data_IF_585636465698
#
_entry.id   IF_585636465698
#
_cell.length_a   1.000
_cell.length_b   1.000
_cell.length_c   1.000
_cell.angle_alpha   90.00
_cell.angle_beta   90.00
_cell.angle_gamma   90.00
#
_symmetry.space_group_name_H-M   'P 1'
#
loop_
_entity.id
_entity.type
_entity.pdbx_description
1 polymer ?
#
# COMPACT_ATOMS: atom_id res chain seq x y z
N UNK A 1 7.66 -12.32 56.89
CA UNK A 1 6.44 -11.84 56.69
C UNK A 1 5.75 -12.91 56.11
N UNK A 2 4.54 -13.47 56.47
CA UNK A 2 3.77 -14.30 55.92
C UNK A 2 3.13 -13.72 55.26
N UNK A 3 2.90 -14.24 53.99
CA UNK A 3 2.24 -13.32 52.97
C UNK A 3 0.58 -14.57 52.96
N UNK A 4 -0.67 -14.04 53.06
CA UNK A 4 -1.49 -14.45 52.52
C UNK A 4 -1.97 -14.75 51.52
N UNK A 5 -2.88 -16.03 51.03
CA UNK A 5 -3.21 -16.62 50.13
C UNK A 5 -4.20 -15.23 49.61
N UNK A 6 -4.83 -14.58 49.94
CA UNK A 6 -5.14 -13.65 49.02
C UNK A 6 -3.87 -12.72 48.38
N UNK A 7 -3.15 -12.26 49.19
CA UNK A 7 -2.02 -11.57 48.76
C UNK A 7 -1.33 -12.09 47.78
N UNK A 8 -0.99 -13.75 47.36
CA UNK A 8 -0.26 -14.32 46.37
C UNK A 8 -1.07 -14.10 45.23
N UNK A 9 -2.52 -14.50 45.37
CA UNK A 9 -3.58 -14.14 44.69
C UNK A 9 -3.34 -12.96 43.50
N UNK A 10 -3.42 -11.70 44.28
CA UNK A 10 -3.53 -10.48 43.84
C UNK A 10 -1.59 -10.29 43.46
N UNK A 11 -0.63 -10.42 43.98
CA UNK A 11 0.34 -10.62 42.93
C UNK A 11 0.11 -11.14 41.78
N UNK A 12 -0.20 -12.25 42.12
CA UNK A 12 -0.16 -13.20 40.72
C UNK A 12 -0.89 -12.52 39.08
N UNK A 13 -2.02 -12.34 39.80
CA UNK A 13 -3.24 -11.74 38.92
C UNK A 13 -2.32 -10.31 38.49
N UNK A 14 -1.62 -9.47 39.52
CA UNK A 14 -0.82 -8.22 38.88
C UNK A 14 0.59 -8.37 37.76
N UNK A 15 1.08 -9.54 38.47
CA UNK A 15 2.48 -10.28 37.07
C UNK A 15 1.43 -10.60 35.71
N UNK A 16 0.15 -11.18 35.81
CA UNK A 16 -0.89 -11.45 34.44
C UNK A 16 -0.62 -10.50 33.83
N UNK A 17 -1.11 -8.91 34.73
CA UNK A 17 -1.94 -8.26 33.86
C UNK A 17 -0.25 -7.36 33.11
N UNK A 18 0.51 -7.16 33.83
CA UNK A 18 1.88 -6.74 33.12
C UNK A 18 2.55 -7.27 31.96
N UNK A 19 2.56 -9.07 32.44
CA UNK A 19 2.89 -9.73 31.05
C UNK A 19 1.87 -9.25 30.25
N UNK A 20 0.29 -9.21 30.09
CA UNK A 20 -0.70 -8.92 29.23
C UNK A 20 -0.56 -7.11 28.22
N UNK A 21 0.00 -6.46 29.51
CA UNK A 21 -0.31 -5.18 28.99
C UNK A 21 1.70 -5.10 28.26
N UNK A 22 2.75 -5.48 28.35
CA UNK A 22 3.68 -5.82 27.39
C UNK A 22 3.18 -6.73 26.42
N UNK A 23 2.76 -7.16 25.72
CA UNK A 23 1.87 -8.24 25.31
C UNK A 23 1.39 -7.21 24.09
N UNK A 24 0.58 -6.64 24.18
CA UNK A 24 -0.14 -5.72 23.65
C UNK A 24 0.96 -4.25 23.35
N UNK A 25 1.87 -3.90 24.15
CA UNK A 25 2.49 -2.45 23.64
C UNK A 25 3.61 -3.05 22.49
N UNK A 26 4.10 -4.30 23.15
CA UNK A 26 5.01 -5.27 21.43
C UNK A 26 4.51 -5.11 20.55
N UNK A 27 2.58 -5.83 20.42
CA UNK A 27 2.28 -6.12 19.26
C UNK A 27 2.12 -4.63 18.58
N UNK A 28 1.63 -3.62 19.09
CA UNK A 28 1.12 -2.27 18.85
C UNK A 28 3.22 -1.61 18.06
N UNK A 29 3.65 -1.96 18.89
CA UNK A 29 4.87 -1.58 18.18
C UNK A 29 5.61 -1.90 17.50
N UNK A 30 5.16 -3.08 16.91
CA UNK A 30 6.25 -4.05 15.54
C UNK A 30 5.13 -3.91 14.45
N UNK A 31 4.36 -3.11 13.89
CA UNK A 31 3.64 -2.71 13.11
C UNK A 31 2.01 -3.82 12.72
N UNK A 32 1.94 -5.15 14.14
CA UNK A 32 1.13 -5.99 13.70
C UNK A 32 -0.63 -4.95 13.85
N UNK A 33 -0.90 -4.05 14.02
CA UNK A 33 -1.95 -2.96 14.51
C UNK A 33 -2.69 -2.90 12.41
N UNK A 34 -1.96 -3.37 11.63
CA UNK A 34 -2.04 -3.24 10.53
C UNK A 34 -2.87 -4.45 10.15
N UNK A 35 -3.14 -5.45 11.12
CA UNK A 35 -3.88 -6.69 10.51
C UNK A 35 -4.92 -7.07 11.79
N UNK A 36 -5.45 -5.65 11.83
CA UNK A 36 -6.47 -5.55 12.67
C UNK A 36 -5.91 -5.75 14.10
N UNK A 37 -7.42 -4.85 15.09
CA UNK A 37 -7.49 -4.97 16.78
C UNK A 37 -7.74 -6.65 17.46
N UNK A 38 -8.22 -7.53 17.03
CA UNK A 38 -8.29 -8.93 17.02
C UNK A 38 -7.36 -9.48 17.11
N UNK A 39 -6.17 -9.73 16.15
CA UNK A 39 -4.53 -9.83 16.12
C UNK A 39 -3.78 -9.72 16.84
N UNK A 40 -3.94 -7.84 17.09
CA UNK A 40 -3.18 -7.45 17.85
C UNK A 40 -3.24 -8.07 20.13
N UNK A 41 -4.48 -8.38 19.74
CA UNK A 41 -4.89 -9.14 21.30
C UNK A 41 -5.13 -10.73 21.30
N UNK A 42 -4.80 -11.05 20.05
CA UNK A 42 -4.39 -12.54 19.85
C UNK A 42 -2.99 -12.41 20.07
N UNK A 43 -2.03 -11.83 19.87
CA UNK A 43 -0.48 -12.22 20.43
C UNK A 43 -0.14 -12.14 21.35
N UNK A 44 -0.96 -10.85 22.05
CA UNK A 44 -0.77 -10.14 23.55
C UNK A 44 -1.83 -11.60 24.43
N UNK A 45 -2.47 -12.19 24.07
CA UNK A 45 -3.01 -13.66 24.80
C UNK A 45 -1.84 -14.37 24.71
N UNK A 46 -2.04 -15.00 23.11
CA UNK A 46 -1.04 -15.94 23.25
C UNK A 46 0.65 -15.76 24.25
N UNK A 47 1.10 -14.56 23.55
CA UNK A 47 2.19 -13.87 24.77
C UNK A 47 2.12 -14.62 26.37
N UNK A 48 1.20 -13.70 26.62
CA UNK A 48 0.99 -14.07 27.74
C UNK A 48 1.09 -15.72 28.43
N UNK A 49 0.01 -16.13 28.01
CA UNK A 49 -0.35 -17.80 27.56
C UNK A 49 1.05 -18.53 28.07
N UNK A 50 1.91 -17.89 26.97
CA UNK A 50 3.37 -18.77 26.82
C UNK A 50 4.24 -19.18 28.01
N UNK A 51 4.04 -17.04 28.76
CA UNK A 51 5.09 -16.64 30.13
C UNK A 51 4.50 -17.49 31.11
N UNK A 52 3.02 -17.62 31.15
CA UNK A 52 2.17 -18.97 32.28
C UNK A 52 2.63 -19.98 32.26
N UNK A 53 2.72 -20.91 31.23
CA UNK A 53 2.98 -22.04 31.03
C UNK A 53 4.68 -22.58 31.11
N UNK A 54 5.25 -21.38 30.74
CA UNK A 54 6.87 -20.93 31.19
C UNK A 54 6.88 -21.49 33.08
N UNK A 55 6.32 -20.46 33.47
CA UNK A 55 6.60 -19.84 34.78
C UNK A 55 6.24 -21.65 35.66
N UNK A 56 4.37 -21.75 35.27
CA UNK A 56 3.87 -22.82 35.54
C UNK A 56 5.17 -24.38 35.62
N UNK A 57 5.73 -24.56 34.39
CA UNK A 57 6.74 -25.22 33.98
C UNK A 57 7.80 -25.37 35.03
N UNK A 58 8.49 -24.15 35.32
CA UNK A 58 9.44 -24.34 36.18
C UNK A 58 9.36 -24.20 37.54
N UNK A 59 8.29 -24.15 38.08
CA UNK A 59 7.71 -24.23 39.28
C UNK A 59 6.90 -25.96 39.72
N UNK A 60 6.58 -26.50 38.37
CA UNK A 60 6.45 -28.03 38.59
C UNK A 60 7.76 -28.37 38.58
N UNK A 61 8.72 -28.29 38.09
CA UNK A 61 10.17 -29.00 37.88
C UNK A 61 10.27 -28.42 39.47
N UNK A 62 10.38 -27.39 40.39
CA UNK A 62 11.10 -27.04 41.74
C UNK A 62 9.95 -27.94 42.65
N UNK A 63 9.34 -27.97 42.39
CA UNK A 63 8.73 -29.31 43.55
C UNK A 63 8.89 -30.84 43.04
N UNK A 64 9.06 -31.22 41.92
CA UNK A 64 9.74 -32.19 41.90
C UNK A 64 11.17 -32.80 42.15
N UNK A 65 11.97 -31.75 42.35
CA UNK A 65 13.16 -31.59 43.09
C UNK A 65 12.60 -31.74 44.41
N UNK A 66 12.18 -30.63 44.96
CA UNK A 66 12.04 -30.83 46.29
C UNK A 66 11.35 -31.98 46.94
N UNK A 67 10.64 -32.75 46.18
CA UNK A 67 10.32 -34.25 46.46
C UNK A 67 10.71 -34.98 46.62
N UNK A 68 11.44 -35.31 45.66
CA UNK A 68 12.71 -36.03 45.30
C UNK A 68 13.62 -35.87 46.38
N UNK A 69 14.47 -35.19 47.31
CA UNK A 69 15.14 -34.54 48.38
C UNK A 69 14.53 -35.03 49.27
N UNK A 70 13.54 -34.63 49.65
CA UNK A 70 12.90 -35.29 50.60
C UNK A 70 12.67 -36.82 51.24
N UNK A 71 11.89 -37.44 49.94
CA UNK A 71 12.07 -38.72 49.67
C UNK A 71 13.37 -39.49 49.77
N UNK A 72 14.36 -38.62 49.82
CA UNK A 72 15.26 -39.52 49.66
C UNK A 72 16.35 -39.42 51.52
N UNK A 73 15.62 -37.95 52.32
CA UNK A 73 15.95 -37.28 53.39
C UNK A 73 15.24 -38.36 54.32
N UNK A 74 14.23 -38.68 54.24
CA UNK A 74 13.50 -38.71 55.54
C UNK A 74 12.18 -40.50 55.56
N UNK A 75 12.90 -40.58 54.41
CA UNK A 75 11.98 -42.08 54.50
C UNK A 75 10.82 -42.36 53.98
N UNK A 76 9.87 -41.05 54.24
CA UNK A 76 8.16 -40.38 53.95
C UNK A 76 8.04 -39.55 52.87
N UNK A 77 7.35 -39.78 52.20
CA UNK A 77 6.14 -40.01 51.64
C UNK A 77 5.79 -40.66 50.74
N UNK A 78 5.51 -41.79 49.85
CA UNK A 78 5.16 -42.64 48.67
C UNK A 78 4.23 -41.30 47.79
N UNK A 79 3.07 -41.06 48.62
CA UNK A 79 2.03 -39.85 47.89
C UNK A 79 2.50 -38.44 47.40
N UNK A 80 3.27 -38.07 48.00
CA UNK A 80 4.08 -36.70 48.24
C UNK A 80 4.91 -36.40 46.78
N UNK A 81 5.47 -37.41 46.63
CA UNK A 81 6.13 -37.45 45.41
C UNK A 81 5.21 -37.89 44.03
N UNK A 82 4.72 -38.69 44.60
CA UNK A 82 3.77 -39.17 42.86
C UNK A 82 2.85 -37.79 42.53
N UNK A 83 1.90 -36.94 43.91
CA UNK A 83 1.52 -35.55 43.44
C UNK A 83 2.33 -34.41 42.57
N UNK A 84 3.93 -34.67 42.70
CA UNK A 84 4.57 -33.89 42.47
C UNK A 84 4.89 -34.14 40.81
N UNK A 85 5.24 -35.30 41.30
CA UNK A 85 5.46 -36.11 39.40
C UNK A 85 4.25 -35.99 38.62
N UNK A 86 2.60 -36.09 38.91
CA UNK A 86 1.81 -35.86 38.37
C UNK A 86 2.04 -34.46 37.99
N UNK A 87 1.90 -33.38 38.62
CA UNK A 87 1.61 -32.12 38.51
C UNK A 87 2.82 -31.70 37.36
N UNK A 88 4.16 -32.34 37.28
CA UNK A 88 4.98 -32.29 36.19
C UNK A 88 4.29 -32.20 34.67
N UNK A 89 4.00 -33.99 34.97
CA UNK A 89 3.47 -34.28 33.83
C UNK A 89 2.71 -33.71 33.54
N UNK A 90 1.46 -33.42 34.20
CA UNK A 90 0.58 -32.46 33.34
C UNK A 90 0.94 -31.31 32.90
N UNK A 91 1.93 -30.47 33.38
CA UNK A 91 2.83 -28.94 33.42
C UNK A 91 3.30 -29.59 31.83
N UNK A 92 4.11 -30.57 31.78
CA UNK A 92 4.66 -30.72 30.04
C UNK A 92 3.74 -31.05 29.36
N UNK A 93 2.87 -32.11 29.70
CA UNK A 93 1.26 -31.45 28.39
C UNK A 93 0.67 -30.85 28.06
N UNK A 94 0.36 -29.94 28.77
CA UNK A 94 -0.12 -28.40 28.77
C UNK A 94 1.05 -27.39 27.65
N UNK A 95 2.15 -27.73 28.64
CA UNK A 95 3.63 -26.99 27.41
C UNK A 95 3.03 -27.58 25.79
N UNK A 96 3.35 -28.75 25.59
CA UNK A 96 3.39 -29.10 24.73
C UNK A 96 2.11 -29.02 23.58
N UNK A 97 0.69 -29.07 24.32
CA UNK A 97 -0.32 -28.64 23.73
C UNK A 97 -0.52 -27.10 23.28
N UNK A 98 0.12 -26.21 24.22
CA UNK A 98 0.15 -24.86 23.76
C UNK A 98 1.32 -24.35 22.90
N UNK A 99 2.65 -25.23 22.41
CA UNK A 99 3.38 -25.39 21.39
C UNK A 99 2.38 -25.62 20.20
N UNK A 100 1.73 -26.73 20.07
CA UNK A 100 1.06 -27.27 19.06
C UNK A 100 0.23 -26.23 18.35
N UNK A 101 -0.59 -25.50 19.70
CA UNK A 101 -1.25 -24.73 19.25
C UNK A 101 -0.49 -23.24 18.71
N UNK A 102 0.19 -22.95 18.94
CA UNK A 102 1.35 -21.81 18.54
C UNK A 102 1.60 -21.97 17.63
N UNK A 103 2.08 -23.14 16.98
CA UNK A 103 2.74 -23.55 15.50
C UNK A 103 1.46 -23.63 15.19
N UNK A 104 -0.24 -23.81 14.51
CA UNK A 104 -0.76 -24.04 13.90
C UNK A 104 -0.93 -22.37 13.70
N UNK A 105 -1.14 -21.33 14.81
CA UNK A 105 -1.62 -20.18 14.83
C UNK A 105 -0.87 -19.39 14.03
N UNK A 106 0.28 -19.80 13.96
CA UNK A 106 1.71 -18.87 13.17
C UNK A 106 1.54 -19.17 11.69
N UNK A 107 1.16 -20.48 11.28
CA UNK A 107 1.23 -20.91 9.87
C UNK A 107 0.03 -20.72 9.38
N UNK A 108 -1.56 -20.29 10.06
CA UNK A 108 -2.56 -19.44 10.02
C UNK A 108 -2.10 -18.05 9.63
N UNK A 109 -1.51 -17.24 10.10
CA UNK A 109 -0.89 -16.06 10.80
C UNK A 109 -0.28 -15.34 9.14
N UNK A 110 0.89 -16.24 9.29
CA UNK A 110 1.75 -16.01 7.57
C UNK A 110 0.85 -16.31 6.23
N UNK A 111 -0.18 -17.52 6.50
CA UNK A 111 -0.88 -16.97 5.67
C UNK A 111 -1.58 -15.68 5.00
N UNK A 112 -2.53 -15.43 5.96
CA UNK A 112 -2.84 -14.46 6.57
C UNK A 112 -2.20 -12.44 5.93
N UNK A 113 -0.77 -12.63 6.47
CA UNK A 113 -0.24 -11.59 6.22
C UNK A 113 0.37 -11.85 4.78
N UNK A 114 0.56 -13.23 3.92
CA UNK A 114 0.75 -13.03 2.61
C UNK A 114 -0.65 -12.49 1.80
N UNK A 115 -1.31 -13.12 2.01
CA UNK A 115 -3.06 -12.36 1.28
C UNK A 115 -3.20 -11.14 1.72
N UNK A 116 -2.79 -10.43 2.51
CA UNK A 116 -3.26 -8.93 3.03
C UNK A 116 -2.09 -8.28 2.53
N UNK A 117 -0.75 -8.62 2.27
CA UNK A 117 0.05 -8.05 1.41
C UNK A 117 -0.18 -8.37 -0.53
N UNK A 118 -0.58 -9.41 -0.61
CA UNK A 118 -0.86 -9.34 -2.19
C UNK A 118 -2.21 -8.22 -2.76
N UNK A 119 -3.02 -8.00 -1.42
CA UNK A 119 -4.40 -7.69 -2.01
C UNK A 119 -3.89 -6.13 -1.78
N UNK A 120 -2.84 -5.83 -0.80
CA UNK A 120 -2.14 -3.99 -1.29
C UNK A 120 -1.27 -3.73 -2.33
N UNK A 121 -0.55 -4.77 -2.66
CA UNK A 121 0.16 -4.43 -3.85
C UNK A 121 -0.97 -4.55 -4.96
N UNK A 122 -2.24 -5.53 -5.12
CA UNK A 122 -3.36 -5.54 -5.95
C UNK A 122 -3.74 -3.94 -6.20
N UNK A 123 -4.03 -3.49 -4.80
CA UNK A 123 -4.80 -2.00 -4.90
C UNK A 123 -3.75 -1.16 -5.72
N UNK A 124 -2.54 -0.95 -5.14
CA UNK A 124 -1.27 -0.80 -6.08
C UNK A 124 -1.61 -0.12 -7.56
N UNK A 125 -1.41 -1.37 -7.72
CA UNK A 125 -1.90 -1.49 -8.91
C UNK A 125 -3.01 -0.93 -9.44
N UNK A 126 -4.00 -1.38 -9.49
CA UNK A 126 -5.43 -0.53 -9.72
C UNK A 126 -5.42 0.77 -9.35
N UNK A 127 -4.82 1.76 -8.39
CA UNK A 127 -4.84 3.00 -8.53
C UNK A 127 -4.29 3.14 -9.46
N UNK A 128 -2.49 2.96 -9.66
CA UNK A 128 -1.76 2.96 -10.79
C UNK A 128 -2.31 3.31 -11.78
N UNK A 129 -3.35 2.34 -12.04
CA UNK A 129 -3.58 1.42 -13.96
C UNK A 129 -4.80 3.38 -13.94
N UNK A 130 -6.13 3.52 -12.52
CA UNK A 130 -6.94 4.27 -13.17
C UNK A 130 -6.42 5.38 -12.75
N UNK A 131 -5.43 6.02 -12.07
CA UNK A 131 -4.62 7.54 -12.31
C UNK A 131 -4.37 7.80 -13.48
N UNK A 132 -3.25 7.05 -13.91
CA UNK A 132 -2.84 6.53 -15.43
C UNK A 132 -3.85 6.94 -16.64
N UNK A 133 -5.07 6.27 -16.66
CA UNK A 133 -6.46 6.68 -17.27
C UNK A 133 -6.80 8.16 -17.55
N UNK A 134 -7.04 8.69 -16.13
CA UNK A 134 -7.64 9.55 -15.88
C UNK A 134 -6.68 10.79 -16.34
N UNK A 135 -5.08 10.55 -15.82
CA UNK A 135 -4.10 11.65 -16.42
C UNK A 135 -4.44 11.61 -17.90
N UNK A 136 -4.64 10.86 -18.92
CA UNK A 136 -4.97 10.88 -20.25
C UNK A 136 -5.40 11.87 -20.87
N UNK A 137 -7.12 12.18 -20.03
CA UNK A 137 -7.95 12.74 -20.55
C UNK A 137 -7.22 14.49 -20.37
N UNK A 138 -6.94 14.46 -19.32
CA UNK A 138 -6.30 16.08 -18.50
C UNK A 138 -5.35 16.22 -19.13
N UNK A 139 -4.08 15.16 -19.52
CA UNK A 139 -2.72 15.68 -20.73
C UNK A 139 -3.15 15.93 -22.12
N UNK A 140 -4.17 15.34 -22.66
CA UNK A 140 -5.23 15.69 -23.80
C UNK A 140 -5.29 16.67 -23.65
N UNK A 141 -6.10 17.57 -22.57
CA UNK A 141 -6.86 19.29 -22.92
C UNK A 141 -5.58 20.17 -22.65
N UNK A 142 -4.63 19.92 -22.11
CA UNK A 142 -3.38 20.74 -21.67
C UNK A 142 -2.45 21.01 -22.61
N UNK A 143 -2.24 19.73 -23.44
CA UNK A 143 -1.67 19.88 -24.48
C UNK A 143 -1.78 20.20 -25.79
N UNK A 144 -2.95 19.92 -26.14
CA UNK A 144 -4.06 20.57 -27.08
C UNK A 144 -4.12 21.84 -26.79
N UNK A 145 -4.76 22.61 -25.93
CA UNK A 145 -5.13 24.23 -25.93
C UNK A 145 -3.62 24.68 -26.07
N UNK A 146 -2.47 24.66 -25.41
CA UNK A 146 -1.42 25.08 -25.68
C UNK A 146 -0.82 24.98 -27.11
N UNK A 147 -0.95 23.84 -27.64
CA UNK A 147 -0.41 23.57 -29.35
C UNK A 147 -1.11 24.36 -30.39
N UNK A 148 -2.49 24.49 -29.85
CA UNK A 148 -3.53 25.25 -30.67
C UNK A 148 -2.58 26.66 -30.32
N UNK A 149 -3.00 27.45 -29.78
CA UNK A 149 -2.19 28.21 -28.77
C UNK A 149 -1.47 28.51 -29.77
N UNK A 150 -0.10 28.13 -30.22
CA UNK A 150 1.08 28.36 -31.29
C UNK A 150 0.22 28.08 -32.56
N UNK A 151 -0.26 27.12 -32.62
CA UNK A 151 -0.47 27.05 -34.25
C UNK A 151 -1.10 28.75 -34.74
N UNK A 152 -2.36 29.23 -33.68
CA UNK A 152 -3.28 30.50 -34.37
C UNK A 152 -2.23 31.42 -34.20
N UNK A 153 -0.71 31.52 -33.17
CA UNK A 153 -0.05 32.59 -32.60
C UNK A 153 0.91 33.17 -33.95
N UNK A 154 1.28 31.67 -34.81
CA UNK A 154 2.18 31.65 -35.73
C UNK A 154 1.42 32.45 -36.96
N UNK A 155 0.22 31.67 -36.93
CA UNK A 155 -0.63 32.16 -38.03
C UNK A 155 -1.11 33.55 -38.17
N UNK A 156 -1.18 34.08 -36.91
CA UNK A 156 -1.57 35.46 -37.06
C UNK A 156 -0.24 36.60 -37.34
N UNK A 157 1.11 36.10 -36.88
CA UNK A 157 2.22 36.64 -37.23
C UNK A 157 2.52 36.84 -38.53
N UNK A 158 2.06 35.41 -39.38
CA UNK A 158 2.71 35.06 -40.52
C UNK A 158 1.86 36.61 -41.80
N UNK A 159 0.02 36.56 -40.58
CA UNK A 159 -0.67 37.90 -41.37
C UNK A 159 -0.60 38.99 -41.23
N UNK A 160 0.41 39.47 -40.07
CA UNK A 160 0.66 40.48 -39.16
C UNK A 160 1.93 41.13 -40.22
N UNK A 161 3.13 40.14 -40.50
CA UNK A 161 4.49 40.37 -40.66
C UNK A 161 5.11 40.59 -39.28
N UNK A 162 4.59 40.11 -38.31
CA UNK A 162 5.63 39.98 -37.01
C UNK A 162 6.92 38.76 -36.85
N UNK A 163 7.21 39.24 -36.05
CA UNK A 163 8.80 38.67 -35.75
C UNK A 163 7.83 37.08 -34.87
N UNK A 164 8.03 35.66 -36.14
CA UNK A 164 7.30 34.63 -35.12
C UNK A 164 8.11 33.83 -33.67
N UNK A 165 9.12 34.45 -33.98
CA UNK A 165 10.20 33.43 -32.74
C UNK A 165 9.82 34.70 -31.58
N UNK A 166 9.59 35.99 -31.52
CA UNK A 166 8.87 36.52 -30.51
C UNK A 166 7.49 36.59 -30.08
N UNK A 167 6.86 36.49 -31.09
CA UNK A 167 5.52 35.97 -30.42
C UNK A 167 5.18 34.48 -29.97
N UNK A 168 5.42 33.52 -30.57
CA UNK A 168 6.05 32.49 -30.20
C UNK A 168 6.21 32.39 -28.60
N UNK A 169 7.56 33.28 -28.04
CA UNK A 169 8.09 33.17 -26.81
C UNK A 169 7.29 33.61 -26.02
N UNK A 170 6.29 34.58 -26.44
CA UNK A 170 5.45 35.37 -25.46
C UNK A 170 4.08 34.54 -25.36
N UNK A 171 3.69 34.02 -26.04
CA UNK A 171 2.57 32.78 -26.07
C UNK A 171 3.37 31.59 -25.24
N UNK A 172 4.48 31.46 -25.34
CA UNK A 172 5.05 29.89 -24.47
C UNK A 172 5.14 30.86 -23.35
N UNK A 173 5.06 31.72 -22.55
CA UNK A 173 5.29 33.01 -21.37
C UNK A 173 3.72 32.81 -21.11
N UNK A 174 2.74 32.77 -21.37
CA UNK A 174 1.32 33.10 -21.11
C UNK A 174 0.80 31.97 -21.02
N UNK A 175 1.33 30.88 -21.69
CA UNK A 175 0.87 29.25 -21.21
C UNK A 175 1.70 28.62 -20.28
N UNK A 176 2.91 29.33 -19.54
CA UNK A 176 3.95 28.39 -18.66
C UNK A 176 2.93 27.79 -17.95
N UNK A 177 1.81 27.98 -17.16
CA UNK A 177 1.10 27.57 -16.42
C UNK A 177 0.33 25.91 -16.90
N UNK A 178 0.13 25.99 -18.24
CA UNK A 178 -0.67 24.97 -18.77
C UNK A 178 0.71 24.24 -19.14
N UNK A 179 2.15 24.45 -19.73
CA UNK A 179 2.98 23.96 -19.89
C UNK A 179 3.31 22.62 -18.83
N UNK A 180 3.40 23.50 -17.61
CA UNK A 180 3.66 23.18 -16.13
C UNK A 180 3.01 21.82 -15.84
N UNK A 181 1.72 22.17 -16.20
CA UNK A 181 0.81 20.81 -15.84
C UNK A 181 0.39 19.53 -16.78
N UNK A 182 1.35 20.07 -18.13
CA UNK A 182 1.32 19.05 -19.03
C UNK A 182 2.53 17.98 -18.77
N UNK A 183 3.76 18.79 -18.45
CA UNK A 183 5.02 18.53 -17.84
C UNK A 183 4.79 17.75 -16.12
N UNK A 184 4.01 17.87 -15.58
CA UNK A 184 3.43 16.93 -14.48
C UNK A 184 2.74 15.83 -14.78
N UNK A 185 1.97 16.08 -15.60
CA UNK A 185 0.83 14.99 -15.84
C UNK A 185 1.80 13.89 -16.78
N UNK A 186 2.66 14.58 -17.60
CA UNK A 186 3.69 13.58 -18.02
C UNK A 186 4.43 12.91 -17.34
N UNK A 187 5.18 13.21 -16.37
CA UNK A 187 5.93 13.22 -14.99
C UNK A 187 5.40 11.87 -14.00
N UNK A 188 3.97 11.72 -14.18
CA UNK A 188 3.39 11.36 -13.10
C UNK A 188 2.49 9.65 -14.30
N UNK A 189 2.74 9.98 -14.96
CA UNK A 189 2.33 9.10 -16.27
C UNK A 189 3.60 8.51 -16.74
N UNK A 190 4.52 8.56 -16.90
CA UNK A 190 6.14 7.74 -16.39
C UNK A 190 6.03 6.77 -15.33
N UNK A 191 5.37 7.39 -13.94
CA UNK A 191 6.17 7.12 -12.69
C UNK A 191 4.22 5.44 -12.42
N UNK A 192 3.56 6.08 -13.01
CA UNK A 192 2.42 4.86 -13.31
C UNK A 192 2.50 4.09 -14.07
N UNK A 193 2.96 4.47 -15.13
CA UNK A 193 3.70 2.98 -16.17
C UNK A 193 4.64 2.12 -15.71
N UNK A 194 5.48 2.79 -14.61
CA UNK A 194 6.58 1.92 -13.90
C UNK A 194 5.98 0.81 -13.09
N UNK A 195 4.77 1.40 -12.42
CA UNK A 195 4.28 0.18 -11.48
C UNK A 195 3.48 -0.30 -12.13
N UNK A 196 2.58 -0.60 -13.30
CA UNK A 196 1.93 -1.05 -14.05
C UNK A 196 2.91 -2.28 -14.71
N UNK A 197 4.19 -2.18 -15.26
CA UNK A 197 4.77 -2.85 -15.47
C UNK A 197 5.56 -4.04 -14.59
N UNK A 198 4.93 -3.77 -13.23
CA UNK A 198 5.68 -4.31 -12.12
C UNK A 198 4.01 -5.51 -11.91
N UNK A 199 3.25 -4.92 -12.33
CA UNK A 199 1.74 -5.50 -12.28
C UNK A 199 1.53 -6.42 -13.43
N UNK A 200 2.32 -6.40 -14.45
CA UNK A 200 2.28 -7.33 -15.92
C UNK A 200 3.53 -8.61 -15.83
N UNK A 201 4.42 -7.83 -14.65
CA UNK A 201 5.32 -9.81 -14.37
C UNK A 201 4.67 -10.63 -13.18
N UNK A 202 4.04 -9.85 -12.34
CA UNK A 202 3.09 -10.96 -11.67
C UNK A 202 1.74 -11.12 -11.75
N UNK A 203 0.86 -10.48 -12.48
CA UNK A 203 -0.39 -10.50 -13.11
C UNK A 203 -0.61 -10.27 -14.67
N UNK A 204 0.19 -11.40 -15.44
CA UNK A 204 0.49 -10.76 -16.85
C UNK A 204 -1.23 -11.54 -17.66
N UNK A 205 -1.95 -11.88 -17.03
CA UNK A 205 -3.44 -12.47 -17.57
C UNK A 205 -4.46 -11.12 -17.57
N UNK A 206 -3.77 -9.82 -16.52
CA UNK A 206 -4.65 -8.76 -15.79
C UNK A 206 -4.34 -7.62 -16.83
N UNK A 207 -2.82 -7.24 -16.61
CA UNK A 207 -2.54 -6.20 -17.06
C UNK A 207 -1.45 -6.32 -18.68
N UNK A 208 -1.00 -7.27 -19.02
CA UNK A 208 -0.27 -7.29 -20.14
C UNK A 208 -0.96 -6.48 -21.44
N UNK A 209 -2.24 -6.30 -21.58
CA UNK A 209 -3.03 -6.44 -22.82
C UNK A 209 -2.95 -4.31 -22.45
N UNK A 210 -3.59 -4.40 -21.67
CA UNK A 210 -3.49 -2.91 -21.09
C UNK A 210 -2.07 -1.66 -20.54
N UNK A 211 -1.35 -2.74 -20.23
CA UNK A 211 0.19 -1.98 -20.22
C UNK A 211 0.72 -1.73 -21.46
N UNK A 212 0.44 -2.68 -22.62
CA UNK A 212 0.94 -2.18 -23.84
C UNK A 212 0.07 -1.24 -24.45
N UNK A 213 -1.01 -0.84 -24.74
CA UNK A 213 -1.71 0.67 -24.97
C UNK A 213 -1.12 1.72 -24.17
N UNK A 214 -1.05 1.60 -22.97
CA UNK A 214 -0.35 2.28 -22.27
C UNK A 214 0.79 3.19 -22.23
N UNK A 215 1.41 1.97 -22.96
CA UNK A 215 3.01 2.25 -23.46
C UNK A 215 3.30 2.84 -24.65
N UNK A 216 2.12 2.52 -25.82
CA UNK A 216 2.03 3.25 -26.83
C UNK A 216 1.28 4.71 -26.38
N UNK A 217 0.71 4.78 -25.98
CA UNK A 217 -0.17 6.67 -25.55
C UNK A 217 1.20 7.21 -25.23
N UNK A 218 1.68 6.48 -24.29
CA UNK A 218 2.92 7.19 -23.15
C UNK A 218 3.96 7.62 -24.36
N UNK A 219 4.58 6.98 -25.35
CA UNK A 219 5.05 7.28 -26.30
C UNK A 219 4.47 8.68 -27.34
N UNK A 220 3.32 8.60 -27.55
CA UNK A 220 2.39 9.46 -28.18
C UNK A 220 2.77 10.93 -27.25
N UNK A 221 2.39 10.99 -25.34
CA UNK A 221 2.45 11.82 -24.94
C UNK A 221 3.96 12.48 -24.83
N UNK A 222 4.37 11.65 -25.24
CA UNK A 222 6.13 12.35 -25.00
C UNK A 222 6.22 13.17 -26.05
N UNK A 223 6.08 12.90 -27.42
CA UNK A 223 6.45 13.08 -28.74
C UNK A 223 5.52 15.00 -28.57
N UNK A 224 4.30 14.25 -28.15
CA UNK A 224 3.52 15.80 -27.74
C UNK A 224 3.65 16.73 -26.60
N UNK A 225 4.40 16.18 -25.56
CA UNK A 225 4.64 17.30 -24.41
C UNK A 225 6.43 17.73 -24.87
N UNK A 226 7.13 17.08 -25.51
CA UNK A 226 8.20 17.88 -26.68
C UNK A 226 7.56 18.82 -27.05
N UNK A 227 6.54 18.88 -28.06
CA UNK A 227 5.80 19.76 -28.97
C UNK A 227 5.36 21.12 -27.91
N UNK A 228 4.80 20.73 -26.94
CA UNK A 228 4.27 21.53 -25.67
C UNK A 228 5.56 22.78 -25.61
N UNK A 229 6.52 22.12 -24.77
CA UNK A 229 7.44 22.65 -24.70
C UNK A 229 8.56 23.48 -25.42
N UNK A 230 8.65 22.95 -26.23
CA UNK A 230 9.95 23.11 -27.64
C UNK A 230 9.15 22.70 -28.97
N UNK A 231 7.87 23.77 -29.28
CA UNK A 231 7.82 24.17 -30.98
C UNK A 231 8.65 24.07 -31.49
N UNK A 232 8.64 23.14 -33.36
CA UNK A 232 9.93 23.15 -33.70
C UNK A 232 9.09 22.96 -35.52
N UNK A 233 10.11 23.41 -36.34
CA UNK A 233 9.49 23.68 -37.77
C UNK A 233 8.78 24.91 -38.35
N UNK A 234 7.96 24.71 -39.14
CA UNK A 234 7.12 25.97 -40.32
C UNK A 234 5.41 25.21 -39.67
N UNK A 235 4.79 26.42 -39.48
CA UNK A 235 3.74 26.54 -39.15
C UNK A 235 2.85 25.20 -40.19
N UNK A 236 3.22 24.92 -41.23
CA UNK A 236 2.56 23.55 -41.97
C UNK A 236 3.11 22.79 -41.41
N UNK A 237 4.70 22.61 -41.49
CA UNK A 237 4.79 20.97 -40.45
C UNK A 237 4.35 20.77 -39.33
N UNK A 238 4.97 21.96 -38.37
CA UNK A 238 4.10 21.78 -37.00
C UNK A 238 2.69 21.49 -37.00
N UNK A 239 1.88 21.82 -37.50
CA UNK A 239 0.49 21.85 -37.70
C UNK A 239 0.41 20.22 -38.31
N UNK A 240 1.26 20.04 -39.27
CA UNK A 240 0.72 18.14 -39.69
C UNK A 240 1.23 17.11 -38.45
N UNK A 241 2.35 17.41 -38.18
CA UNK A 241 2.71 16.37 -37.01
C UNK A 241 1.75 16.68 -35.47
N UNK A 242 1.49 17.63 -35.17
CA UNK A 242 0.69 17.90 -34.21
C UNK A 242 -0.72 17.12 -34.80
N UNK A 243 -1.01 17.36 -35.43
CA UNK A 243 -2.62 16.75 -36.23
C UNK A 243 -2.57 14.47 -36.15
N UNK A 244 -1.30 14.71 -36.83
CA UNK A 244 -1.00 13.32 -36.98
C UNK A 244 -0.65 12.86 -35.39
N UNK A 245 0.18 13.58 -34.15
CA UNK A 245 0.25 12.92 -32.93
C UNK A 245 -1.14 12.62 -32.33
N UNK A 246 -2.02 13.82 -32.50
CA UNK A 246 -3.53 13.48 -31.78
C UNK A 246 -4.26 13.11 -32.04
N UNK A 247 -4.14 12.26 -33.71
CA UNK A 247 -5.11 10.63 -34.48
C UNK A 247 -4.88 10.18 -33.32
N UNK A 248 -3.13 9.53 -33.72
CA UNK A 248 -2.79 8.41 -32.79
C UNK A 248 -3.53 8.45 -31.42
N UNK A 249 -3.30 9.42 -30.79
CA UNK A 249 -3.48 9.80 -29.13
C UNK A 249 -5.06 9.13 -29.29
N UNK A 250 -5.93 9.92 -30.26
CA UNK A 250 -7.32 9.09 -29.92
C UNK A 250 -7.38 7.94 -30.20
N UNK A 251 -6.66 7.08 -31.16
CA UNK A 251 -6.88 5.52 -31.17
C UNK A 251 -6.43 4.97 -30.90
N UNK A 252 -5.49 5.61 -30.05
CA UNK A 252 -4.90 4.60 -28.62
C UNK A 252 -6.23 4.41 -27.26
N UNK A 253 -5.68 5.89 -27.31
CA UNK A 253 -7.50 6.02 -25.75
C UNK A 253 -8.13 5.37 -26.43
N UNK A 254 -8.35 4.88 -27.24
CA UNK A 254 -10.24 4.37 -28.17
C UNK A 254 -9.50 2.78 -27.38
N UNK A 255 -8.36 2.29 -28.00
CA UNK A 255 -8.26 0.57 -27.85
C UNK A 255 -8.10 0.59 -26.40
N UNK A 256 -8.08 1.64 -25.30
CA UNK A 256 -7.67 1.48 -24.11
C UNK A 256 -8.93 1.66 -23.04
N UNK A 257 -9.67 2.42 -23.80
CA UNK A 257 -11.65 2.33 -23.04
C UNK A 257 -11.93 1.01 -23.25
N UNK A 258 -11.43 0.34 -24.05
CA UNK A 258 -11.70 -1.25 -24.71
C UNK A 258 -10.74 -2.39 -23.74
N UNK A 259 -9.96 -2.08 -23.21
CA UNK A 259 -8.85 -2.98 -22.70
C UNK A 259 -8.86 -2.85 -21.47
N UNK A 260 -9.37 -1.87 -20.78
CA UNK A 260 -9.53 -1.35 -18.98
C UNK A 260 -10.59 -2.26 -18.81
N UNK A 261 -10.19 -2.57 -17.09
CA UNK A 261 -11.25 -3.25 -16.70
C UNK A 261 -12.23 -2.54 -15.76
N UNK A 262 -13.49 -3.33 -15.30
CA UNK A 262 -14.43 -2.87 -14.69
C UNK A 262 -14.17 -1.72 -13.67
N UNK A 263 -12.82 -2.71 -12.82
CA UNK A 263 -12.33 -2.28 -11.11
C UNK A 263 -11.31 -1.02 -11.34
N UNK A 264 -10.40 -0.95 -12.34
CA UNK A 264 -9.88 0.21 -13.08
C UNK A 264 -10.57 1.29 -13.31
N UNK A 265 -11.88 1.07 -13.91
CA UNK A 265 -12.90 2.12 -14.04
C UNK A 265 -13.15 2.68 -13.20
N UNK A 266 -14.27 1.58 -12.54
CA UNK A 266 -14.61 2.18 -10.84
C UNK A 266 -13.56 3.05 -9.92
N UNK A 267 -12.72 2.69 -10.16
CA UNK A 267 -11.26 3.15 -9.30
C UNK A 267 -11.04 4.58 -9.66
N UNK A 268 -11.24 4.52 -11.32
CA UNK A 268 -10.66 6.03 -11.88
C UNK A 268 -11.88 7.04 -11.44
N UNK A 269 -13.26 6.62 -11.34
CA UNK A 269 -14.12 7.83 -10.93
C UNK A 269 -14.39 7.95 -10.00
N UNK A 270 -13.95 7.15 -8.99
CA UNK A 270 -13.83 7.55 -7.04
C UNK A 270 -13.33 8.24 -7.12
N UNK A 271 -11.73 8.16 -7.77
CA UNK A 271 -10.53 9.13 -7.84
C UNK A 271 -11.09 10.75 -8.40
N UNK A 272 -12.02 11.20 -9.57
CA UNK A 272 -12.07 11.91 -9.72
C UNK A 272 -13.79 12.64 -9.16
N UNK A 273 -14.44 12.02 -8.40
CA UNK A 273 -14.92 12.45 -7.83
C UNK A 273 -14.42 13.04 -6.16
N UNK A 274 -13.52 12.11 -5.46
CA UNK A 274 -12.87 12.48 -4.71
C UNK A 274 -11.93 13.76 -4.95
N UNK A 275 -11.61 14.23 -6.18
CA UNK A 275 -10.72 15.69 -6.34
C UNK A 275 -11.30 16.55 -6.22
N UNK A 276 -12.84 16.24 -6.84
CA UNK A 276 -14.23 17.32 -7.22
C UNK A 276 -14.53 17.70 -5.95
N UNK A 277 -15.08 16.94 -5.09
CA UNK A 277 -15.32 16.75 -3.58
C UNK A 277 -14.26 18.04 -2.74
N UNK A 278 -13.38 17.30 -2.62
CA UNK A 278 -11.81 18.43 -2.48
C UNK A 278 -11.67 20.19 -2.89
N UNK A 279 -11.77 20.11 -4.24
CA UNK A 279 -11.94 21.44 -4.60
C UNK A 279 -13.03 22.21 -4.27
N UNK A 280 -14.50 21.72 -4.46
CA UNK A 280 -15.74 22.00 -3.63
C UNK A 280 -15.51 22.84 -1.97
N UNK A 281 -14.56 22.12 -1.27
CA UNK A 281 -14.73 22.30 0.27
C UNK A 281 -13.61 23.43 -0.04
N UNK A 282 -12.51 23.65 -1.04
CA UNK A 282 -11.61 24.78 -0.92
C UNK A 282 -11.71 25.99 -1.83
N UNK A 283 -13.36 26.20 -2.53
CA UNK A 283 -13.70 27.22 -3.24
C UNK A 283 -14.17 28.17 -2.68
N UNK A 284 -14.25 28.03 -1.57
CA UNK A 284 -14.61 29.47 -0.55
C UNK A 284 -13.89 30.52 0.13
N UNK A 285 -13.52 30.68 -0.92
CA UNK A 285 -12.74 32.51 -0.97
C UNK A 285 -11.34 32.62 -1.30
N UNK A 286 -11.45 32.66 -3.21
CA UNK A 286 -10.22 33.16 -4.08
C UNK A 286 -9.83 32.85 -5.31
N UNK A 287 -10.85 33.39 -6.04
CA UNK A 287 -10.42 34.47 -6.89
C UNK A 287 -12.19 35.09 -7.26
#
# INVERSE_FOLDING_TARGET
MKISNKMFILISIGILTLLFIRGLYNSIKFGDSEYGTGYVLGQAIGGTLAWFSIITLIAALIFLIMAFINKKKNNETKPLFVKSAISFGTSIASFVVLFVIIFITMGIENDHKAVAQEQKKESEYVMAAANFYNNIDSFEWFSTTVLSGYSTTWSEAINNRKDFNAEIISKKTESDKMIKHADLLYSEMGQQLKVISEATKEHPEQYKELYEEYKKIYSIVTALNEQVNSPTGSLISFNQNVNSLIQEYKKVKGNINIAITEDIKNKSEQIKEANTSTSSDNDLTKY
#
